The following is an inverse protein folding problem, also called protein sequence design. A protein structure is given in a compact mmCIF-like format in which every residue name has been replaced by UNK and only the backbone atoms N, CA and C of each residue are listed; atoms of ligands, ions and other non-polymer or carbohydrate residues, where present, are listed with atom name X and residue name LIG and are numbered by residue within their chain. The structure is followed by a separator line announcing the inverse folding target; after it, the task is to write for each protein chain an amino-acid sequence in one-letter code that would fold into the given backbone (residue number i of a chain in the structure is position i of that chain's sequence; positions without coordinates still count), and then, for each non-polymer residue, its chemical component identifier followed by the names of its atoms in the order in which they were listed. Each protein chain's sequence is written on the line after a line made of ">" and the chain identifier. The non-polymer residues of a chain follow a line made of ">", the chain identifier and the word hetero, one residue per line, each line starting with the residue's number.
data_IF_470612370457
#
_entry.id   IF_470612370457
#
_cell.length_a   1.000
_cell.length_b   1.000
_cell.length_c   1.000
_cell.angle_alpha   90.00
_cell.angle_beta   90.00
_cell.angle_gamma   90.00
#
_symmetry.space_group_name_H-M   'P 1'
#
loop_
_entity.id
_entity.type
_entity.pdbx_description
1 polymer ?
#
# COMPACT_ATOMS: atom_id res chain seq x y z
N UNK A 1 28.77 29.33 8.34
CA UNK A 1 28.15 29.22 9.59
C UNK A 1 29.21 29.19 10.68
N UNK A 2 29.90 27.62 10.71
CA UNK A 2 30.70 27.47 11.60
C UNK A 2 31.61 28.27 12.25
N UNK A 3 32.79 28.89 11.11
CA UNK A 3 33.58 29.76 11.79
C UNK A 3 33.15 31.18 12.52
N UNK A 4 31.90 31.74 12.03
CA UNK A 4 31.34 32.71 12.25
C UNK A 4 30.71 32.55 14.02
N UNK A 5 30.87 31.56 14.29
CA UNK A 5 30.14 30.86 15.38
C UNK A 5 31.65 30.72 16.57
N UNK A 6 32.12 29.79 15.83
CA UNK A 6 33.52 29.73 16.77
C UNK A 6 34.86 30.90 16.99
N UNK A 7 34.97 31.91 16.38
CA UNK A 7 35.67 33.39 16.43
C UNK A 7 34.70 34.22 17.70
N UNK A 8 33.79 33.70 18.33
CA UNK A 8 33.33 34.35 19.42
C UNK A 8 33.22 33.55 20.69
N UNK A 9 33.67 34.77 22.05
CA UNK A 9 34.02 34.67 23.57
C UNK A 9 32.86 34.71 24.46
N UNK A 10 31.41 34.89 23.59
CA UNK A 10 30.30 35.30 24.97
C UNK A 10 29.73 34.15 25.39
N UNK A 11 29.93 33.20 25.06
CA UNK A 11 29.30 32.17 26.50
C UNK A 11 30.48 31.42 27.08
N UNK A 12 32.18 31.71 27.04
CA UNK A 12 33.05 32.05 27.84
C UNK A 12 33.43 32.94 28.72
N UNK A 13 32.58 34.04 28.83
CA UNK A 13 32.31 35.26 29.37
C UNK A 13 30.94 35.43 30.05
N UNK A 14 30.12 33.88 29.92
CA UNK A 14 29.08 33.95 30.65
C UNK A 14 29.01 32.80 31.90
N UNK A 15 28.38 32.76 32.88
CA UNK A 15 28.43 32.05 33.91
C UNK A 15 27.27 31.16 33.48
N UNK A 16 27.13 30.66 32.18
CA UNK A 16 26.08 29.64 32.10
C UNK A 16 26.96 27.99 31.90
N UNK A 17 26.22 27.34 32.09
CA UNK A 17 26.89 25.76 31.86
C UNK A 17 26.78 25.32 30.22
N UNK A 18 27.80 25.12 29.56
CA UNK A 18 28.15 25.10 28.33
C UNK A 18 28.89 23.66 27.40
N UNK A 19 28.44 23.17 26.09
CA UNK A 19 29.08 22.35 25.59
C UNK A 19 29.69 22.38 24.81
N UNK A 20 30.63 21.46 23.93
CA UNK A 20 31.60 22.56 22.73
C UNK A 20 30.55 22.38 21.85
N UNK A 21 29.47 22.09 22.10
CA UNK A 21 28.59 22.00 20.10
C UNK A 21 27.68 23.28 20.25
N UNK A 22 27.80 24.02 21.72
CA UNK A 22 27.19 25.49 22.16
C UNK A 22 27.72 26.17 21.27
N UNK A 23 29.32 26.24 21.34
CA UNK A 23 30.19 27.18 21.11
C UNK A 23 30.04 27.31 19.42
N UNK A 24 29.61 26.42 18.63
CA UNK A 24 29.17 26.25 17.26
C UNK A 24 27.51 26.53 16.98
N UNK A 25 26.82 26.74 17.85
CA UNK A 25 25.69 26.75 17.96
C UNK A 25 24.85 28.34 17.67
N UNK A 26 23.50 29.42 17.34
CA UNK A 26 23.83 30.28 17.31
C UNK A 26 23.22 31.36 19.09
N UNK A 27 23.53 30.27 20.06
CA UNK A 27 23.50 30.43 21.14
C UNK A 27 25.23 31.53 21.77
N UNK A 28 26.66 31.17 20.68
CA UNK A 28 27.54 32.28 21.19
C UNK A 28 27.63 33.00 20.44
N UNK A 29 26.33 33.55 19.81
CA UNK A 29 26.03 34.94 19.87
C UNK A 29 25.54 36.40 20.07
N UNK A 30 25.80 36.90 21.22
CA UNK A 30 25.55 38.21 21.44
C UNK A 30 24.46 38.91 20.97
N UNK A 31 23.61 39.24 21.84
CA UNK A 31 22.01 40.14 21.41
C UNK A 31 22.81 41.65 21.01
N UNK A 32 22.15 41.91 19.51
CA UNK A 32 22.17 43.18 18.88
C UNK A 32 23.90 42.84 17.47
N UNK A 33 24.05 41.72 17.78
CA UNK A 33 25.59 41.66 17.18
C UNK A 33 25.25 41.39 15.37
N UNK A 34 26.01 42.12 14.29
CA UNK A 34 26.06 42.09 13.15
C UNK A 34 26.22 40.68 12.96
N UNK A 35 26.52 39.93 13.32
CA UNK A 35 26.91 38.22 12.73
C UNK A 35 25.58 37.44 13.11
N UNK A 36 24.74 37.92 13.45
CA UNK A 36 22.88 37.30 13.34
C UNK A 36 22.44 37.67 11.93
N UNK A 37 22.48 38.64 11.71
CA UNK A 37 22.17 39.04 10.30
C UNK A 37 22.79 37.91 8.92
N UNK A 38 24.11 37.25 9.13
CA UNK A 38 24.82 36.40 8.56
C UNK A 38 24.34 34.79 9.05
N UNK A 39 23.55 34.40 9.98
CA UNK A 39 22.54 33.54 9.71
C UNK A 39 21.69 33.55 9.03
N UNK A 40 20.84 34.70 8.80
CA UNK A 40 19.44 35.25 8.51
C UNK A 40 19.42 35.19 6.70
N UNK A 41 20.91 35.70 6.50
CA UNK A 41 21.36 35.67 5.05
C UNK A 41 21.44 34.54 4.46
N UNK A 42 22.07 33.52 5.09
CA UNK A 42 22.55 32.41 4.99
C UNK A 42 21.37 31.54 5.05
N UNK A 43 20.38 31.57 6.00
CA UNK A 43 19.26 30.86 5.45
C UNK A 43 18.31 31.71 4.54
N UNK A 44 18.08 32.66 4.19
CA UNK A 44 17.39 32.77 3.05
C UNK A 44 18.19 32.41 2.11
N UNK A 45 19.55 32.70 1.44
CA UNK A 45 20.42 31.80 0.84
C UNK A 45 20.24 30.55 -0.03
N UNK A 46 19.93 29.74 1.36
CA UNK A 46 19.55 28.31 1.55
C UNK A 46 17.92 27.99 0.98
N UNK A 47 17.21 28.94 1.65
CA UNK A 47 16.01 27.91 0.89
C UNK A 47 15.81 28.86 -0.32
N UNK A 48 16.43 29.81 -0.83
CA UNK A 48 15.69 29.65 -2.19
C UNK A 48 17.11 28.63 -3.19
N UNK A 49 17.93 28.50 -2.44
CA UNK A 49 18.71 27.73 -3.52
C UNK A 49 17.83 26.75 -3.52
N UNK A 50 17.32 25.78 -2.46
CA UNK A 50 16.49 24.24 -2.30
C UNK A 50 15.06 24.83 -3.06
N UNK A 51 14.61 25.61 -2.73
CA UNK A 51 13.66 26.16 -3.75
C UNK A 51 13.63 26.36 -5.56
N UNK A 52 15.03 26.56 -5.89
CA UNK A 52 15.41 27.24 -7.11
C UNK A 52 15.56 25.57 -7.63
N UNK A 53 16.04 24.72 -6.98
CA UNK A 53 16.76 23.17 -7.53
C UNK A 53 15.30 22.12 -7.44
N UNK A 54 14.54 22.68 -6.46
CA UNK A 54 13.09 22.18 -6.31
C UNK A 54 12.25 22.28 -7.41
N UNK A 55 12.12 23.51 -7.61
CA UNK A 55 11.56 23.79 -9.21
C UNK A 55 11.79 23.13 -10.57
N UNK A 56 13.35 22.99 -10.76
CA UNK A 56 13.98 22.78 -11.45
C UNK A 56 13.80 21.28 -11.69
N UNK A 57 13.88 20.09 -10.51
CA UNK A 57 13.48 18.86 -10.59
C UNK A 57 12.52 18.73 -11.08
N UNK A 58 11.38 19.52 -10.59
CA UNK A 58 9.90 19.39 -10.80
C UNK A 58 9.48 19.49 -12.35
N UNK A 59 9.89 20.32 -12.37
CA UNK A 59 10.02 20.17 -14.05
C UNK A 59 10.84 19.56 -14.67
N UNK A 60 11.59 18.83 -14.46
CA UNK A 60 12.27 17.68 -15.28
C UNK A 60 11.09 16.25 -14.95
N UNK A 61 10.96 16.19 -13.85
CA UNK A 61 9.75 14.95 -13.46
C UNK A 61 8.19 14.94 -14.00
N UNK A 62 7.76 16.19 -14.15
CA UNK A 62 6.40 16.77 -14.77
C UNK A 62 6.72 16.41 -16.08
N UNK A 63 7.79 16.89 -16.70
CA UNK A 63 8.36 16.19 -18.21
C UNK A 63 8.27 15.04 -18.45
N UNK A 64 9.29 14.63 -17.80
CA UNK A 64 9.53 13.05 -17.82
C UNK A 64 7.73 12.29 -17.82
N UNK A 65 7.16 12.84 -16.98
CA UNK A 65 5.76 12.03 -16.62
C UNK A 65 4.72 12.00 -17.61
N UNK A 66 4.69 13.60 -18.56
CA UNK A 66 3.85 13.67 -19.56
C UNK A 66 4.52 13.19 -20.90
N UNK A 67 5.94 13.06 -20.78
CA UNK A 67 6.12 12.81 -22.16
C UNK A 67 5.82 10.69 -21.96
N UNK A 68 6.16 10.25 -20.69
CA UNK A 68 5.71 8.71 -20.34
C UNK A 68 4.27 8.31 -20.92
N UNK A 69 3.38 9.48 -20.29
CA UNK A 69 1.52 9.69 -20.46
C UNK A 69 1.42 9.55 -21.98
N UNK A 70 2.56 10.30 -22.85
CA UNK A 70 1.93 10.47 -23.91
C UNK A 70 2.57 9.16 -25.20
N UNK A 71 3.49 8.47 -24.42
CA UNK A 71 4.27 7.41 -25.38
C UNK A 71 3.20 5.96 -24.58
N UNK A 72 2.48 6.40 -23.65
CA UNK A 72 2.31 4.54 -22.69
C UNK A 72 1.12 4.31 -24.32
N UNK A 73 0.93 3.01 -23.90
CA UNK A 73 0.01 2.04 -24.85
C UNK A 73 -1.27 2.30 -24.01
N UNK A 74 -2.07 1.77 -25.11
CA UNK A 74 -3.70 1.68 -24.27
C UNK A 74 -4.07 1.36 -23.25
N UNK A 75 -4.25 1.88 -22.41
CA UNK A 75 -4.28 1.19 -20.97
C UNK A 75 -6.04 1.20 -20.65
N UNK A 76 -6.72 0.19 -19.76
CA UNK A 76 -8.01 0.13 -19.74
C UNK A 76 -8.38 1.24 -18.86
N UNK A 77 -7.62 1.84 -18.13
CA UNK A 77 -7.39 2.76 -16.91
C UNK A 77 -7.57 4.13 -17.32
N UNK A 78 -7.34 4.25 -19.01
CA UNK A 78 -7.06 5.59 -19.62
C UNK A 78 -8.59 5.86 -20.29
N UNK A 79 -9.59 4.93 -20.21
CA UNK A 79 -11.07 4.91 -20.78
C UNK A 79 -12.06 4.63 -19.47
N UNK A 80 -11.73 4.01 -18.65
CA UNK A 80 -12.32 3.69 -17.28
C UNK A 80 -12.53 5.13 -16.25
N UNK A 81 -13.53 4.80 -15.79
CA UNK A 81 -13.90 6.24 -14.82
C UNK A 81 -15.05 5.54 -13.79
N UNK A 82 -13.84 6.07 -12.35
CA UNK A 82 -14.85 5.03 -11.04
C UNK A 82 -15.51 6.54 -10.82
N UNK A 83 -16.88 6.10 -10.83
CA UNK A 83 -17.68 6.91 -10.66
C UNK A 83 -18.82 6.10 -8.98
N UNK A 84 -18.87 7.25 -8.38
CA UNK A 84 -18.95 6.83 -6.94
C UNK A 84 -20.48 7.69 -6.14
N UNK A 85 -21.19 7.09 -4.86
CA UNK A 85 -22.20 7.76 -4.62
C UNK A 85 -23.46 7.98 -5.57
N UNK A 86 -23.86 7.00 -6.21
CA UNK A 86 -24.87 7.16 -7.11
C UNK A 86 -26.00 7.52 -6.16
N UNK A 87 -27.48 8.07 -6.46
CA UNK A 87 -28.52 8.23 -6.19
C UNK A 87 -29.15 6.72 -5.93
N UNK A 88 -29.57 5.80 -4.81
CA UNK A 88 -30.51 4.89 -4.65
C UNK A 88 -31.46 5.41 -5.20
N UNK A 89 -32.50 4.53 -6.38
CA UNK A 89 -33.67 4.95 -7.07
C UNK A 89 -34.28 3.49 -6.55
N UNK A 90 -35.68 3.91 -6.07
CA UNK A 90 -36.73 2.67 -5.47
C UNK A 90 -37.51 2.28 -7.27
N UNK A 91 -37.60 2.89 -8.38
CA UNK A 91 -38.32 2.35 -9.17
C UNK A 91 -36.93 1.65 -10.50
N UNK A 92 -35.73 2.16 -10.59
CA UNK A 92 -34.40 1.45 -11.47
C UNK A 92 -33.60 0.97 -10.57
N UNK A 93 -32.68 -0.18 -11.27
CA UNK A 93 -31.03 -0.54 -10.53
C UNK A 93 -30.91 0.41 -10.69
N UNK A 94 -29.23 0.38 -10.34
CA UNK A 94 -28.22 0.99 -10.62
C UNK A 94 -27.40 0.90 -11.84
N UNK A 95 -27.50 -0.10 -12.28
CA UNK A 95 -26.99 -0.60 -13.79
C UNK A 95 -28.24 0.54 -14.63
N UNK A 96 -28.93 0.36 -15.05
CA UNK A 96 -29.86 0.88 -15.81
C UNK A 96 -30.02 2.57 -15.34
N UNK A 97 -30.24 3.06 -14.37
CA UNK A 97 -30.10 4.17 -13.77
C UNK A 97 -28.56 5.16 -14.30
N UNK A 98 -27.72 4.46 -13.81
CA UNK A 98 -26.20 4.73 -14.69
C UNK A 98 -25.91 4.76 -16.20
N UNK A 99 -26.65 3.36 -17.00
CA UNK A 99 -27.25 3.75 -18.17
C UNK A 99 -27.67 4.27 -18.87
N UNK A 100 -29.20 4.85 -18.49
CA UNK A 100 -29.59 5.88 -18.46
C UNK A 100 -29.34 7.31 -18.58
N UNK A 101 -28.69 7.79 -17.88
CA UNK A 101 -27.43 8.90 -17.35
C UNK A 101 -26.66 8.86 -18.37
N UNK A 102 -25.68 7.99 -18.45
CA UNK A 102 -24.05 8.25 -19.49
C UNK A 102 -24.69 8.20 -21.11
N UNK A 103 -26.23 7.09 -21.41
CA UNK A 103 -26.41 7.80 -22.73
C UNK A 103 -27.39 9.27 -22.84
N UNK A 104 -27.94 9.85 -22.30
CA UNK A 104 -28.45 10.73 -22.41
C UNK A 104 -27.24 11.76 -22.05
N UNK A 105 -26.52 11.94 -21.21
CA UNK A 105 -25.30 13.21 -21.35
C UNK A 105 -24.34 12.71 -22.32
N UNK A 106 -23.89 11.64 -22.40
CA UNK A 106 -22.63 11.39 -23.12
C UNK A 106 -22.72 10.30 -23.93
N UNK A 107 -23.42 10.75 -25.48
CA UNK A 107 -24.39 9.20 -26.03
C UNK A 107 -22.79 8.80 -27.03
N UNK A 108 -22.28 9.92 -27.85
CA UNK A 108 -21.19 9.42 -28.18
C UNK A 108 -19.57 8.61 -27.37
N UNK A 109 -19.59 8.85 -26.30
CA UNK A 109 -18.38 8.40 -25.66
C UNK A 109 -18.96 7.34 -24.75
N UNK A 110 -20.08 7.22 -24.35
CA UNK A 110 -20.54 5.77 -23.42
C UNK A 110 -20.42 4.19 -24.12
N UNK A 111 -19.48 3.25 -23.55
CA UNK A 111 -19.33 2.38 -24.16
C UNK A 111 -20.01 1.18 -23.27
N UNK A 112 -19.71 0.85 -22.05
CA UNK A 112 -20.24 0.15 -21.40
C UNK A 112 -20.30 0.59 -19.78
N UNK A 113 -20.59 -0.13 -19.06
CA UNK A 113 -20.32 -0.16 -17.50
C UNK A 113 -20.20 -1.14 -16.35
N UNK A 114 -19.57 -1.28 -15.60
CA UNK A 114 -19.65 -2.29 -14.36
C UNK A 114 -19.96 -2.34 -13.31
N UNK A 115 -21.33 -2.35 -12.72
CA UNK A 115 -21.70 -2.25 -11.29
C UNK A 115 -20.44 -2.97 -10.11
N UNK A 116 -20.12 -2.05 -9.49
CA UNK A 116 -19.26 -3.00 -8.53
C UNK A 116 -20.30 -3.30 -6.93
N UNK A 117 -20.16 -4.65 -6.89
CA UNK A 117 -20.83 -5.68 -6.07
C UNK A 117 -19.60 -5.87 -4.70
N UNK A 118 -20.68 -5.61 -3.18
CA UNK A 118 -19.63 -6.09 -2.21
C UNK A 118 -19.58 -7.76 -2.60
N UNK A 119 -18.23 -7.69 -2.57
CA UNK A 119 -17.46 -8.87 -2.87
C UNK A 119 -16.69 -9.62 -1.72
N UNK A 120 -16.56 -9.18 -0.71
CA UNK A 120 -15.89 -9.15 0.74
C UNK A 120 -15.94 -10.66 1.13
N UNK A 121 -17.08 -11.19 1.24
CA UNK A 121 -17.18 -12.91 1.60
C UNK A 121 -16.51 -13.71 0.54
N UNK A 122 -17.26 -13.39 -1.11
CA UNK A 122 -16.70 -14.54 -1.93
C UNK A 122 -15.16 -14.02 -2.11
N UNK A 123 -14.57 -13.19 -1.66
CA UNK A 123 -13.01 -12.73 -1.82
C UNK A 123 -12.20 -13.16 -0.97
N UNK A 124 -12.72 -13.26 0.40
CA UNK A 124 -12.01 -14.44 1.37
C UNK A 124 -12.48 -15.71 0.69
N UNK A 125 -13.39 -16.24 0.36
CA UNK A 125 -13.83 -17.59 -0.17
C UNK A 125 -12.96 -17.98 -1.05
N UNK A 126 -12.65 -17.42 -1.97
CA UNK A 126 -11.31 -16.95 -3.24
C UNK A 126 -9.87 -17.33 -2.60
N UNK A 127 -9.42 -16.24 -1.65
CA UNK A 127 -8.29 -16.11 -1.02
C UNK A 127 -8.16 -17.74 -0.24
N UNK A 128 -8.88 -18.15 0.33
CA UNK A 128 -9.14 -19.34 1.27
C UNK A 128 -9.15 -20.82 0.25
N UNK A 129 -9.36 -21.15 -1.27
CA UNK A 129 -9.54 -21.77 -1.97
C UNK A 129 -8.09 -21.25 -2.41
N UNK A 130 -7.25 -20.50 -2.93
CA UNK A 130 -6.40 -20.24 -3.57
C UNK A 130 -4.99 -20.71 -2.69
N UNK A 131 -5.16 -20.84 -1.00
CA UNK A 131 -4.28 -20.71 -0.10
C UNK A 131 -4.20 -22.41 -0.03
N UNK A 132 -5.48 -23.13 -0.34
CA UNK A 132 -5.70 -24.56 0.05
C UNK A 132 -5.13 -24.99 -0.91
N UNK A 133 -5.03 -24.82 -2.43
CA UNK A 133 -4.50 -25.09 -3.97
C UNK A 133 -2.73 -24.85 -3.55
N UNK A 134 -2.84 -24.00 -2.99
CA UNK A 134 -1.03 -23.60 -2.52
C UNK A 134 -0.62 -24.92 -1.98
N UNK A 135 -1.18 -25.09 -1.10
CA UNK A 135 -0.89 -26.36 0.24
C UNK A 135 -0.99 -27.79 -0.82
N UNK A 136 -1.96 -27.85 -1.32
CA UNK A 136 -1.96 -28.83 -2.71
C UNK A 136 -0.89 -29.48 -3.70
N UNK A 137 -0.41 -27.89 -3.92
CA UNK A 137 0.24 -28.62 -4.74
C UNK A 137 1.70 -28.43 -4.55
N UNK A 138 2.22 -27.97 -2.68
CA UNK A 138 3.39 -28.37 -2.07
C UNK A 138 3.64 -29.62 -2.12
N UNK A 139 1.91 -30.40 -1.22
CA UNK A 139 2.48 -31.71 -1.35
C UNK A 139 2.57 -32.59 -2.30
N UNK A 140 1.84 -32.72 -3.43
CA UNK A 140 2.62 -33.11 -4.21
C UNK A 140 3.10 -33.13 -5.02
N UNK A 141 4.37 -32.04 -4.86
CA UNK A 141 5.49 -31.66 -5.45
C UNK A 141 6.36 -32.31 -4.03
N UNK A 142 6.57 -32.32 -2.91
CA UNK A 142 6.75 -33.71 -1.97
C UNK A 142 6.73 -34.61 -2.49
N UNK A 143 5.43 -35.52 -2.94
CA UNK A 143 4.94 -36.34 -2.85
C UNK A 143 6.32 -37.01 -3.97
N UNK A 144 6.21 -35.93 -5.22
CA UNK A 144 6.57 -35.84 -6.39
C UNK A 144 8.29 -36.58 -6.46
N UNK A 145 8.93 -35.94 -5.08
CA UNK A 145 10.34 -35.73 -4.79
C UNK A 145 10.78 -36.99 -3.74
N UNK A 146 9.45 -37.61 -2.85
CA UNK A 146 9.74 -38.14 -2.31
C UNK A 146 8.92 -39.15 -2.68
N UNK A 147 8.79 -40.50 -3.43
CA UNK A 147 7.67 -41.45 -3.75
C UNK A 147 7.62 -42.43 -3.14
N UNK A 148 8.50 -43.00 -1.49
CA UNK A 148 8.02 -44.00 -0.93
C UNK A 148 7.01 -43.92 0.24
N UNK A 149 6.68 -42.30 0.85
CA UNK A 149 5.69 -42.46 1.62
C UNK A 149 4.63 -40.74 1.69
N UNK A 150 3.32 -41.26 1.17
CA UNK A 150 1.95 -39.80 1.05
C UNK A 150 2.29 -39.24 2.71
N UNK A 151 2.12 -38.05 1.87
CA UNK A 151 2.19 -36.94 3.09
C UNK A 151 1.33 -37.02 4.04
N UNK A 152 1.02 -37.25 5.26
CA UNK A 152 0.17 -37.17 6.22
C UNK A 152 -0.05 -35.93 7.08
N UNK A 153 -1.59 -35.41 7.28
CA UNK A 153 -1.79 -34.35 7.84
C UNK A 153 -2.68 -34.17 8.84
N UNK A 154 -2.61 -34.09 10.15
CA UNK A 154 -3.49 -34.61 10.91
C UNK A 154 -5.13 -33.73 11.11
N UNK A 155 -6.12 -34.24 11.56
CA UNK A 155 -7.22 -33.94 10.66
C UNK A 155 -7.61 -33.72 12.59
N UNK A 156 -7.94 -32.15 12.23
CA UNK A 156 -8.40 -31.92 13.67
C UNK A 156 -9.90 -31.91 13.24
N UNK A 157 -10.57 -32.71 13.84
CA UNK A 157 -12.10 -33.08 13.90
C UNK A 157 -12.96 -32.05 15.04
N UNK A 158 -13.84 -31.13 14.91
CA UNK A 158 -14.67 -31.05 16.04
C UNK A 158 -14.82 -31.21 17.58
N UNK A 159 -15.19 -32.59 16.94
CA UNK A 159 -15.58 -33.66 18.21
C UNK A 159 -14.10 -33.73 19.02
N UNK A 160 -13.12 -33.18 18.61
CA UNK A 160 -11.89 -33.74 19.59
C UNK A 160 -11.14 -32.84 19.68
N UNK A 161 -12.15 -31.19 19.81
CA UNK A 161 -11.35 -29.80 19.91
C UNK A 161 -11.23 -29.49 21.76
N UNK A 162 -11.80 -30.36 22.57
CA UNK A 162 -11.18 -30.16 23.76
C UNK A 162 -10.04 -30.71 24.87
N UNK A 163 -9.16 -30.62 23.59
CA UNK A 163 -7.80 -31.68 23.38
C UNK A 163 -6.83 -30.28 23.99
N UNK A 164 -5.89 -30.77 25.20
CA UNK A 164 -4.94 -29.41 25.12
C UNK A 164 -3.86 -29.44 24.01
N UNK A 165 -3.82 -28.44 23.53
CA UNK A 165 -3.32 -27.79 22.46
C UNK A 165 -3.50 -28.41 21.09
N UNK A 166 -4.55 -29.04 20.86
CA UNK A 166 -4.94 -29.40 20.16
C UNK A 166 -4.13 -31.29 19.14
N UNK A 167 -3.21 -31.59 19.72
CA UNK A 167 -2.21 -32.40 19.25
C UNK A 167 -2.65 -33.55 19.46
N UNK A 168 -3.99 -34.09 19.43
CA UNK A 168 -4.47 -35.60 19.56
C UNK A 168 -5.69 -35.75 18.20
N UNK A 169 -4.97 -35.83 16.91
CA UNK A 169 -6.15 -35.80 15.81
C UNK A 169 -5.63 -37.04 14.80
N UNK A 170 -6.87 -37.62 14.45
CA UNK A 170 -6.03 -38.53 13.31
C UNK A 170 -5.28 -38.19 12.26
N UNK A 171 -4.21 -38.84 11.57
CA UNK A 171 -3.82 -38.63 10.67
C UNK A 171 -4.29 -39.15 9.19
N UNK A 172 -4.58 -38.39 8.33
CA UNK A 172 -5.31 -37.94 7.29
C UNK A 172 -4.48 -38.31 6.09
N UNK A 173 -4.70 -38.79 4.81
CA UNK A 173 -3.74 -37.91 3.39
C UNK A 173 -4.01 -36.41 3.19
N UNK A 174 -2.94 -35.96 3.48
CA UNK A 174 -3.00 -34.30 3.41
C UNK A 174 -3.39 -33.95 2.04
N UNK A 175 -3.02 -34.87 1.06
CA UNK A 175 -3.48 -34.49 -0.87
C UNK A 175 -5.15 -34.87 -1.09
N UNK A 176 -5.81 -35.92 -0.26
CA UNK A 176 -7.11 -36.41 -0.49
C UNK A 176 -7.95 -35.09 0.84
N UNK A 177 -7.40 -34.77 1.91
CA UNK A 177 -8.09 -33.23 2.39
C UNK A 177 -7.84 -32.07 2.19
N UNK A 178 -6.90 -31.69 1.14
CA UNK A 178 -7.23 -30.45 0.52
C UNK A 178 -7.75 -30.62 -0.31
N UNK A 179 -8.02 -31.57 -1.88
CA UNK A 179 -9.27 -31.71 -2.40
C UNK A 179 -10.32 -31.60 -2.20
N UNK A 180 -10.66 -32.55 -1.24
CA UNK A 180 -12.25 -31.87 -0.39
C UNK A 180 -12.39 -30.88 -0.02
N UNK A 181 -11.59 -30.28 0.67
CA UNK A 181 -11.80 -28.83 1.05
C UNK A 181 -11.87 -27.89 -0.26
N UNK A 182 -11.49 -28.29 -1.41
CA UNK A 182 -11.30 -27.08 -2.37
C UNK A 182 -12.37 -27.58 -3.20
N UNK A 183 -12.83 -28.82 -3.36
CA UNK A 183 -14.26 -29.04 -3.61
C UNK A 183 -15.35 -28.30 -2.90
N UNK A 184 -15.56 -28.71 -1.70
CA UNK A 184 -16.62 -27.77 -0.81
C UNK A 184 -16.08 -26.57 -1.04
N UNK A 185 -14.92 -25.85 -0.91
CA UNK A 185 -15.06 -23.77 -1.56
C UNK A 185 -15.32 -23.90 -2.92
N UNK A 186 -14.85 -24.62 -3.65
CA UNK A 186 -15.58 -24.51 -4.94
C UNK A 186 -17.25 -24.34 -5.17
N UNK A 187 -17.75 -25.54 -4.17
CA UNK A 187 -19.45 -25.42 -4.22
C UNK A 187 -19.83 -23.83 -3.46
N UNK A 188 -19.32 -23.59 -2.53
CA UNK A 188 -19.48 -22.46 -2.04
C UNK A 188 -19.50 -21.31 -2.91
N UNK A 189 -18.13 -21.34 -3.23
CA UNK A 189 -18.57 -20.02 -4.39
C UNK A 189 -19.46 -20.38 -5.54
N UNK A 190 -20.08 -21.60 -5.81
CA UNK A 190 -20.76 -21.31 -7.23
C UNK A 190 -22.07 -21.04 -6.67
N UNK A 191 -22.76 -21.02 -5.39
CA UNK A 191 -23.61 -20.88 -5.22
C UNK A 191 -23.84 -19.45 -4.25
N UNK A 192 -23.13 -18.89 -3.85
CA UNK A 192 -23.03 -17.03 -3.29
C UNK A 192 -22.46 -16.44 -4.49
#
# INVERSE_FOLDING_TARGET
>A
MVRVNWTNRTLEHSNLTYSSIDKLSMSNIPLGSNRFWTHLVMAYAFTFWTCYIWKREYHIVATMRLHFLASERHHPDQFTVLVRNVPPDTDESVSELVEHFFLVNHPDYYLTHKVIYDAKELSSLVAKKKKNQNWLDYYQLKYSRSKSVRPTKKRLTLYLQNGFLGLCGNKVDAMDFYTTEIEKLSKEVSFG
#
